data_IF_888229256375
#
_entry.id   IF_888229256375
#
_cell.length_a   1.000
_cell.length_b   1.000
_cell.length_c   1.000
_cell.angle_alpha   90.00
_cell.angle_beta   90.00
_cell.angle_gamma   90.00
#
_symmetry.space_group_name_H-M   'P 1'
#
loop_
_entity.id
_entity.type
_entity.pdbx_description
1 polymer ?
#
# COMPACT_ATOMS: atom_id res chain seq x y z
N UNK A 1 -11.61 2.88 14.31
CA UNK A 1 -10.75 1.21 13.40
C UNK A 1 -12.22 0.27 13.54
N UNK A 2 -12.62 -0.22 12.85
CA UNK A 2 -13.52 -1.30 12.74
C UNK A 2 -12.52 -2.21 13.17
N UNK A 3 -13.51 -3.21 13.94
CA UNK A 3 -12.96 -4.34 14.56
C UNK A 3 -12.12 -5.43 13.55
N UNK A 4 -13.22 -5.17 12.17
CA UNK A 4 -13.10 -6.24 11.54
C UNK A 4 -11.79 -6.10 10.54
N UNK A 5 -10.78 -4.93 10.82
CA UNK A 5 -9.53 -4.50 10.23
C UNK A 5 -8.45 -4.61 11.09
N UNK A 6 -8.75 -4.99 12.77
CA UNK A 6 -7.48 -5.42 13.31
C UNK A 6 -6.73 -6.05 12.67
N UNK A 7 -6.95 -7.21 12.58
CA UNK A 7 -6.33 -8.03 11.62
C UNK A 7 -5.29 -8.25 10.58
N UNK A 8 -5.60 -6.97 10.25
CA UNK A 8 -4.48 -6.53 8.71
C UNK A 8 -3.80 -5.52 9.52
N UNK A 9 -2.59 -5.83 8.56
CA UNK A 9 -1.62 -4.40 8.02
C UNK A 9 -2.85 -3.59 6.54
N UNK A 10 -2.96 -2.50 7.22
CA UNK A 10 -3.46 -0.78 6.22
C UNK A 10 -2.16 -0.24 5.46
N UNK A 11 -2.51 -0.06 4.30
CA UNK A 11 -1.17 0.53 3.63
C UNK A 11 -2.13 1.90 3.07
N UNK A 12 -1.86 2.92 3.08
CA UNK A 12 -2.16 4.29 2.48
C UNK A 12 -1.09 5.22 1.84
N UNK A 13 -1.24 5.73 0.39
CA UNK A 13 -0.32 6.98 0.04
C UNK A 13 -1.25 8.05 0.29
N UNK A 14 -0.51 9.35 0.57
CA UNK A 14 -0.62 10.33 1.36
C UNK A 14 0.02 11.32 0.20
N UNK A 15 -1.17 12.70 -0.12
CA UNK A 15 -0.06 13.51 -0.67
C UNK A 15 0.06 14.72 0.68
N UNK A 16 1.65 14.43 0.42
CA UNK A 16 2.08 15.87 1.48
C UNK A 16 1.93 17.21 0.54
N UNK A 17 2.05 16.99 -0.26
CA UNK A 17 2.21 18.47 -0.63
C UNK A 17 2.50 18.01 -2.56
N UNK A 18 1.14 19.25 -3.01
CA UNK A 18 1.15 19.32 -4.42
C UNK A 18 1.54 20.67 -5.11
N UNK A 19 2.80 21.12 -4.76
CA UNK A 19 3.22 22.80 -4.68
C UNK A 19 2.16 23.63 -4.99
N UNK A 20 2.04 23.95 -6.14
CA UNK A 20 0.71 25.10 -6.83
C UNK A 20 -0.05 24.56 -7.21
N UNK A 21 -0.33 23.62 -7.22
CA UNK A 21 -1.61 22.66 -8.06
C UNK A 21 -2.65 22.38 -6.93
N UNK A 22 -3.96 22.92 -7.04
CA UNK A 22 -5.05 22.39 -6.32
C UNK A 22 -5.14 20.60 -5.52
N UNK A 23 -5.10 19.85 -6.87
CA UNK A 23 -5.25 18.33 -6.58
C UNK A 23 -3.93 18.00 -7.60
N UNK A 24 -3.85 16.54 -7.73
CA UNK A 24 -3.67 15.16 -8.33
C UNK A 24 -4.36 14.30 -8.35
N UNK A 25 -4.34 13.45 -10.04
CA UNK A 25 -5.17 12.16 -9.79
C UNK A 25 -3.96 11.48 -10.26
N UNK A 26 -4.14 10.25 -9.42
CA UNK A 26 -3.13 9.30 -9.30
C UNK A 26 -3.77 7.62 -9.40
N UNK A 27 -3.22 6.68 -10.54
CA UNK A 27 -3.35 5.72 -9.66
C UNK A 27 -2.37 5.03 -8.88
N UNK A 28 -2.68 4.06 -8.25
CA UNK A 28 -1.58 3.46 -7.49
C UNK A 28 -1.79 2.21 -7.10
N UNK A 29 -0.54 1.34 -7.29
CA UNK A 29 -0.28 -0.15 -6.81
C UNK A 29 0.88 -0.26 -5.59
N UNK A 30 0.19 -1.01 -4.48
CA UNK A 30 1.15 -1.91 -3.74
C UNK A 30 1.41 -3.24 -3.98
N UNK A 31 2.70 -3.78 -3.59
CA UNK A 31 2.79 -4.72 -3.50
C UNK A 31 3.94 -5.29 -2.65
N UNK A 32 4.34 -6.44 -2.11
CA UNK A 32 5.74 -6.67 -1.05
C UNK A 32 6.59 -7.72 -1.73
N UNK A 33 7.76 -7.51 -1.73
CA UNK A 33 8.91 -8.21 -2.22
C UNK A 33 9.43 -8.91 -1.15
N UNK A 34 8.89 -10.27 -1.85
CA UNK A 34 10.02 -11.15 -1.19
C UNK A 34 10.73 -11.78 -1.23
N UNK A 35 11.57 -12.78 -0.56
CA UNK A 35 12.87 -13.11 -0.22
C UNK A 35 13.57 -13.26 -1.88
N UNK A 36 12.87 -13.35 -2.39
CA UNK A 36 13.81 -13.61 -4.30
C UNK A 36 13.57 -12.46 -4.57
N UNK A 37 13.34 -11.20 -4.19
CA UNK A 37 13.16 -9.53 -4.79
C UNK A 37 11.79 -9.50 -6.19
N UNK A 38 10.59 -10.73 -5.97
CA UNK A 38 9.93 -10.87 -6.55
C UNK A 38 8.74 -9.64 -5.81
N UNK A 39 8.10 -9.25 -6.88
CA UNK A 39 6.57 -8.85 -5.95
C UNK A 39 5.27 -9.40 -5.97
N UNK A 40 4.79 -9.57 -4.88
CA UNK A 40 3.96 -10.50 -4.51
C UNK A 40 2.73 -9.57 -3.68
N UNK A 41 1.16 -10.07 -3.35
CA UNK A 41 0.82 -9.59 -2.35
C UNK A 41 -0.05 -8.30 -3.20
N UNK A 42 -0.22 -7.94 -4.58
CA UNK A 42 -0.14 -6.89 -5.03
C UNK A 42 -1.63 -6.48 -4.85
N UNK A 43 -1.71 -5.16 -4.81
CA UNK A 43 -3.56 -4.80 -4.36
C UNK A 43 -2.90 -3.22 -5.69
N UNK A 44 -4.18 -2.79 -6.49
CA UNK A 44 -3.92 -1.84 -7.24
C UNK A 44 -5.51 -1.37 -7.06
N UNK A 45 -5.29 0.31 -6.96
CA UNK A 45 -6.39 1.28 -7.57
C UNK A 45 -7.31 0.69 -8.31
N UNK A 46 -8.68 0.98 -8.17
CA UNK A 46 -9.27 0.58 -9.62
C UNK A 46 -9.79 1.71 -10.67
N UNK A 47 -9.26 2.67 -9.71
CA UNK A 47 -9.27 4.04 -11.22
C UNK A 47 -8.19 4.84 -10.60
N UNK A 48 -7.97 6.02 -11.10
CA UNK A 48 -7.10 7.38 -10.54
C UNK A 48 -8.16 7.71 -9.38
N UNK A 49 -7.11 8.48 -8.39
CA UNK A 49 -8.26 8.50 -7.17
C UNK A 49 -7.47 10.25 -7.08
N UNK A 50 -8.56 11.26 -6.30
CA UNK A 50 -8.07 12.58 -6.60
C UNK A 50 -7.57 12.88 -5.07
N UNK A 51 -6.40 12.99 -5.35
CA UNK A 51 -5.67 13.41 -3.95
C UNK A 51 -5.44 15.03 -3.92
N UNK A 52 -6.08 15.23 -2.66
CA UNK A 52 -5.32 16.94 -2.43
C UNK A 52 -4.50 17.16 -1.35
N UNK A 53 -4.03 17.87 -0.87
CA UNK A 53 -3.15 17.91 0.63
C UNK A 53 -3.57 17.46 1.22
N UNK A 54 -2.65 16.64 2.44
CA UNK A 54 -3.50 15.89 3.88
C UNK A 54 -4.48 15.19 3.33
N UNK A 55 -4.83 14.50 2.28
CA UNK A 55 -5.39 13.25 1.90
C UNK A 55 -4.98 12.05 1.24
N UNK A 56 -4.84 10.62 1.98
CA UNK A 56 -4.63 9.61 1.56
C UNK A 56 -6.32 8.67 1.09
N UNK A 57 -5.62 7.65 -0.25
CA UNK A 57 -6.04 6.97 -0.76
C UNK A 57 -5.28 5.51 -0.15
N UNK A 58 -6.04 4.17 -0.31
CA UNK A 58 -5.32 2.96 0.47
C UNK A 58 -5.76 2.20 0.67
N UNK A 59 -5.42 0.72 0.93
CA UNK A 59 -6.46 -0.48 1.37
C UNK A 59 -6.03 -0.95 2.68
N UNK A 60 -7.46 -0.66 3.50
CA UNK A 60 -7.75 -0.95 5.01
C UNK A 60 -7.15 -2.38 5.61
N UNK A 61 -7.45 -3.10 4.51
CA UNK A 61 -7.40 -4.66 4.48
C UNK A 61 -6.06 -4.72 3.39
N UNK A 62 -4.87 -4.33 3.06
CA UNK A 62 -4.19 -4.81 2.33
C UNK A 62 -3.48 -6.24 2.68
N UNK A 63 -2.98 -6.62 4.06
CA UNK A 63 -2.58 -7.89 4.05
C UNK A 63 -2.96 -8.33 5.72
N UNK A 64 -3.74 -9.53 6.00
CA UNK A 64 -3.73 -10.44 7.07
C UNK A 64 -2.31 -10.40 8.09
N UNK A 65 -2.25 -9.62 8.78
CA UNK A 65 -1.46 -10.02 10.05
C UNK A 65 -0.43 -11.58 10.03
N UNK A 66 -1.69 -12.84 10.38
CA UNK A 66 -1.15 -13.93 10.65
C UNK A 66 -0.37 -14.52 9.22
N UNK A 67 -0.75 -14.17 8.43
CA UNK A 67 -0.12 -14.39 6.80
C UNK A 67 1.53 -13.52 6.85
N UNK A 68 1.12 -12.62 7.13
CA UNK A 68 2.56 -11.72 7.13
C UNK A 68 3.68 -12.09 8.07
N UNK A 69 3.15 -12.59 9.12
CA UNK A 69 3.98 -12.92 9.92
C UNK A 69 4.09 -14.39 10.12
N UNK A 70 3.39 -15.34 9.06
CA UNK A 70 4.02 -16.66 8.92
C UNK A 70 4.92 -16.66 8.50
N UNK A 71 6.22 -17.41 9.05
CA UNK A 71 7.75 -17.73 8.28
C UNK A 71 7.50 -18.15 7.13
N UNK A 72 6.01 -19.62 6.28
CA UNK A 72 6.16 -19.69 5.38
C UNK A 72 5.94 -18.86 4.01
N UNK A 73 5.41 -17.68 4.84
CA UNK A 73 4.76 -16.74 3.79
C UNK A 73 5.90 -16.21 3.13
N UNK A 74 7.54 -16.15 3.22
CA UNK A 74 8.79 -15.55 2.71
C UNK A 74 8.30 -14.03 3.07
N UNK A 75 7.30 -13.74 3.82
CA UNK A 75 7.56 -11.81 3.10
C UNK A 75 8.40 -10.87 4.17
N UNK A 76 8.39 -11.37 4.78
CA UNK A 76 9.89 -10.80 5.94
C UNK A 76 11.11 -10.98 6.13
N UNK A 77 11.72 -11.32 5.13
CA UNK A 77 12.94 -11.94 4.68
C UNK A 77 13.83 -10.77 5.42
N UNK A 78 14.31 -11.52 6.27
CA UNK A 78 15.99 -10.61 7.95
C UNK A 78 14.74 -9.80 8.43
N UNK A 79 14.01 -10.58 8.54
CA UNK A 79 12.69 -9.45 9.57
C UNK A 79 12.09 -8.14 8.88
N UNK A 80 12.23 -8.25 8.25
CA UNK A 80 12.44 -6.84 7.21
C UNK A 80 10.95 -6.83 5.97
N UNK A 81 10.14 -6.14 6.33
CA UNK A 81 9.05 -5.58 5.51
C UNK A 81 9.38 -4.41 4.23
N UNK A 82 9.41 -5.47 2.94
CA UNK A 82 9.81 -3.88 1.85
C UNK A 82 8.23 -3.99 0.97
N UNK A 83 8.10 -2.88 0.82
CA UNK A 83 6.59 -2.35 0.67
C UNK A 83 6.78 -1.80 -1.05
N UNK A 84 6.61 -1.98 -1.53
CA UNK A 84 6.78 -1.65 -3.42
C UNK A 84 5.21 -0.35 -3.66
N UNK A 85 5.55 0.13 -3.46
CA UNK A 85 4.73 1.39 -4.15
C UNK A 85 4.57 1.90 -5.75
N UNK A 86 4.07 1.69 -6.63
CA UNK A 86 4.02 2.31 -8.05
C UNK A 86 2.98 3.15 -8.24
N UNK A 87 3.80 4.47 -8.81
CA UNK A 87 2.12 5.58 -8.63
C UNK A 87 2.11 6.01 -10.36
N UNK A 88 1.34 6.00 -11.03
CA UNK A 88 0.88 6.62 -12.67
C UNK A 88 0.11 8.18 -12.27
N UNK A 89 0.47 9.10 -12.42
CA UNK A 89 0.28 10.16 -12.88
C UNK A 89 -0.73 10.22 -13.92
N UNK A 90 -2.26 10.95 -13.83
CA UNK A 90 -2.67 11.50 -14.87
C UNK A 90 -2.57 12.97 -15.14
#
# INVERSE_FOLDING_TARGET
>A
LDEESREYLSLYLLLINCGSKSEARAKFKFSILNAKREETKAMESQRAYRFVQGKDWGFKKFIRRDVLMDEASGLLPNDRLTIVCEVSML
#
